data_IF_052556110248
#
_entry.id   IF_052556110248
#
_cell.length_a   1.000
_cell.length_b   1.000
_cell.length_c   1.000
_cell.angle_alpha   90.00
_cell.angle_beta   90.00
_cell.angle_gamma   90.00
#
_symmetry.space_group_name_H-M   'P 1'
#
loop_
_entity.id
_entity.type
_entity.pdbx_description
1 polymer ?
#
# COMPACT_ATOMS: atom_id res chain seq x y z
N UNK A 1 -2.06 9.80 -12.30
CA UNK A 1 -3.70 9.96 -12.19
C UNK A 1 -3.86 10.85 -12.08
N UNK A 2 -3.41 12.38 -11.39
CA UNK A 2 -3.66 13.50 -11.44
C UNK A 2 -3.03 13.98 -12.73
N UNK A 3 -1.89 13.77 -13.21
CA UNK A 3 -0.77 14.71 -14.53
C UNK A 3 -1.34 13.94 -15.87
N UNK A 4 -1.99 12.52 -15.52
CA UNK A 4 -2.30 12.19 -17.04
C UNK A 4 -3.93 11.86 -17.40
N UNK A 5 -4.76 11.93 -16.02
CA UNK A 5 -6.01 11.58 -16.19
C UNK A 5 -7.06 13.03 -15.27
N UNK A 6 -6.33 13.87 -14.60
CA UNK A 6 -6.72 15.22 -13.67
C UNK A 6 -7.71 14.31 -12.41
N UNK A 7 -7.21 13.29 -12.29
CA UNK A 7 -7.74 12.74 -10.96
C UNK A 7 -6.82 12.57 -9.80
N UNK A 8 -7.25 13.75 -8.86
CA UNK A 8 -6.53 13.90 -7.72
C UNK A 8 -7.09 12.74 -6.72
N UNK A 9 -6.18 12.12 -5.89
CA UNK A 9 -6.27 11.16 -4.86
C UNK A 9 -5.89 11.49 -3.80
N UNK A 10 -6.34 12.33 -3.05
CA UNK A 10 -6.00 12.74 -1.74
C UNK A 10 -5.55 11.33 -0.88
N UNK A 11 -4.95 11.86 -0.21
CA UNK A 11 -4.44 11.24 1.40
C UNK A 11 -6.04 10.45 2.46
N UNK A 12 -6.43 11.57 2.61
CA UNK A 12 -7.84 11.18 2.56
C UNK A 12 -8.61 9.98 2.23
N UNK A 13 -8.86 10.32 0.77
CA UNK A 13 -9.53 9.05 -0.44
C UNK A 13 -9.05 8.02 -0.40
N UNK A 14 -7.41 7.85 -0.16
CA UNK A 14 -6.73 6.56 -0.20
C UNK A 14 -7.32 5.61 1.21
N UNK A 15 -7.25 6.88 2.43
CA UNK A 15 -7.40 6.08 3.81
C UNK A 15 -8.97 5.54 4.07
N UNK A 16 -9.88 6.41 3.00
CA UNK A 16 -11.17 5.77 3.34
C UNK A 16 -11.59 4.16 2.85
N UNK A 17 -10.45 4.04 1.69
CA UNK A 17 -10.78 2.71 1.18
C UNK A 17 -9.74 1.65 1.80
N UNK A 18 -8.42 2.04 2.00
CA UNK A 18 -7.84 1.32 2.52
C UNK A 18 -7.34 0.64 3.80
N UNK A 19 -8.05 1.92 4.86
CA UNK A 19 -8.29 1.41 6.24
C UNK A 19 -9.12 -0.12 6.43
N UNK A 20 -9.89 0.20 6.31
CA UNK A 20 -11.30 -0.66 6.03
C UNK A 20 -10.85 -2.20 5.55
N UNK A 21 -10.33 -1.95 4.26
CA UNK A 21 -9.72 -3.48 3.71
C UNK A 21 -8.80 -4.20 4.28
N UNK A 22 -7.84 -2.96 4.89
CA UNK A 22 -6.80 -3.43 5.45
C UNK A 22 -7.37 -4.19 6.54
N UNK A 23 -8.20 -3.58 7.53
CA UNK A 23 -9.15 -4.28 9.00
C UNK A 23 -9.57 -5.66 8.51
N UNK A 24 -10.24 -5.55 7.39
CA UNK A 24 -11.14 -6.48 6.73
C UNK A 24 -9.56 -7.99 6.55
N UNK A 25 -8.87 -7.88 5.87
CA UNK A 25 -7.28 -8.16 5.29
C UNK A 25 -7.04 -9.20 6.96
N UNK A 26 -6.56 -7.86 7.60
CA UNK A 26 -5.70 -8.21 9.12
C UNK A 26 -6.58 -9.60 9.97
N UNK A 27 -8.07 -8.75 10.12
CA UNK A 27 -8.95 -10.29 10.80
C UNK A 27 -9.00 -11.33 10.03
N UNK A 28 -9.38 -11.17 8.91
CA UNK A 28 -9.13 -12.68 8.03
C UNK A 28 -7.95 -13.85 7.58
N UNK A 29 -6.90 -12.42 7.86
CA UNK A 29 -5.70 -13.10 8.10
C UNK A 29 -5.25 -14.11 9.30
N UNK A 30 -5.59 -12.90 10.38
CA UNK A 30 -6.01 -13.88 11.55
C UNK A 30 -6.92 -15.22 12.10
N UNK A 31 -7.63 -15.11 11.15
CA UNK A 31 -8.64 -16.39 11.44
C UNK A 31 -8.29 -17.07 10.54
N UNK A 32 -8.16 -17.34 9.43
CA UNK A 32 -7.70 -18.10 8.30
C UNK A 32 -5.80 -19.01 9.08
N UNK A 33 -5.08 -18.10 9.50
CA UNK A 33 -3.79 -18.85 9.53
C UNK A 33 -3.94 -19.11 11.67
N UNK A 34 -4.67 -18.73 12.24
CA UNK A 34 -5.20 -19.55 13.49
C UNK A 34 -6.27 -20.28 13.53
N UNK A 35 -7.06 -20.24 13.33
CA UNK A 35 -8.19 -21.68 13.57
C UNK A 35 -8.12 -22.46 12.01
N UNK A 36 -7.86 -21.91 10.73
CA UNK A 36 -8.03 -23.07 9.67
C UNK A 36 -6.62 -23.52 9.12
N UNK A 37 -5.57 -22.65 9.03
CA UNK A 37 -4.76 -23.65 8.43
C UNK A 37 -3.75 -23.87 9.54
N UNK A 38 -3.17 -23.16 10.88
CA UNK A 38 -2.28 -23.62 11.92
C UNK A 38 -3.28 -23.46 13.24
N UNK A 39 -4.55 -24.15 13.92
CA UNK A 39 -5.29 -24.60 14.75
C UNK A 39 -4.24 -24.04 15.83
N UNK A 40 -4.78 -22.85 16.42
CA UNK A 40 -3.49 -22.91 17.98
C UNK A 40 -4.27 -23.27 19.16
N UNK A 41 -3.97 -23.57 19.65
CA UNK A 41 -4.49 -24.66 21.28
C UNK A 41 -3.84 -24.70 22.25
N UNK A 42 -2.57 -24.01 22.35
CA UNK A 42 -1.79 -23.15 23.79
C UNK A 42 -1.73 -21.88 24.05
N UNK A 43 -2.47 -22.13 25.71
CA UNK A 43 -2.15 -21.21 26.71
C UNK A 43 -0.90 -20.96 27.37
N UNK A 44 -0.51 -19.58 26.66
CA UNK A 44 0.73 -19.37 27.36
C UNK A 44 0.83 -19.31 28.81
N UNK A 45 2.02 -19.92 29.04
CA UNK A 45 2.19 -20.36 30.51
C UNK A 45 2.48 -19.04 31.41
N UNK A 46 2.66 -18.82 32.26
CA UNK A 46 2.79 -18.21 33.92
C UNK A 46 4.03 -17.70 33.50
N UNK A 47 5.13 -18.44 33.13
CA UNK A 47 6.71 -17.71 33.17
C UNK A 47 6.22 -17.08 31.46
N UNK A 48 5.94 -17.32 31.01
CA UNK A 48 6.29 -16.44 29.51
C UNK A 48 5.52 -15.67 30.13
N UNK A 49 4.39 -15.27 30.18
CA UNK A 49 3.32 -14.31 30.66
C UNK A 49 4.36 -13.18 31.49
N UNK A 50 4.87 -13.73 32.62
CA UNK A 50 5.85 -12.79 33.07
C UNK A 50 6.82 -12.26 32.77
N UNK A 51 8.07 -13.10 31.43
CA UNK A 51 8.89 -12.58 31.01
C UNK A 51 8.47 -11.19 30.20
N UNK A 52 7.48 -11.36 29.24
CA UNK A 52 6.82 -10.51 28.43
C UNK A 52 6.17 -9.32 29.24
N UNK A 53 6.00 -9.38 29.96
CA UNK A 53 5.90 -8.47 31.24
C UNK A 53 7.11 -7.79 31.77
N UNK A 54 8.21 -8.57 32.20
CA UNK A 54 9.28 -7.78 32.02
C UNK A 54 9.72 -6.99 30.98
N UNK A 55 9.85 -7.23 29.86
CA UNK A 55 10.20 -7.03 28.54
C UNK A 55 9.39 -5.73 28.18
N UNK A 56 8.07 -5.85 28.49
CA UNK A 56 7.41 -4.33 28.35
C UNK A 56 7.74 -3.39 29.71
N UNK A 57 8.16 -3.81 30.89
CA UNK A 57 9.33 -2.98 31.65
C UNK A 57 10.44 -2.83 31.70
N UNK A 58 10.90 -2.94 30.80
CA UNK A 58 12.26 -2.91 30.22
C UNK A 58 12.89 -1.84 29.17
N UNK A 59 11.59 -1.81 28.31
CA UNK A 59 11.19 -0.55 27.77
C UNK A 59 11.57 0.69 28.28
N UNK A 60 11.07 0.82 29.07
CA UNK A 60 11.21 2.34 29.91
C UNK A 60 9.93 2.93 30.20
N UNK A 61 10.16 4.36 30.25
CA UNK A 61 8.89 5.20 30.21
C UNK A 61 9.28 5.79 28.77
N UNK A 62 8.26 6.34 27.92
CA UNK A 62 8.36 6.88 26.63
C UNK A 62 9.20 8.34 26.59
N UNK A 63 10.42 8.28 25.65
CA UNK A 63 11.21 9.08 25.64
C UNK A 63 10.72 10.46 25.52
N UNK A 64 11.79 11.71 25.69
CA UNK A 64 11.17 12.90 25.43
C UNK A 64 10.91 12.88 23.83
N UNK A 65 12.18 12.67 23.25
CA UNK A 65 12.56 12.61 21.55
C UNK A 65 11.76 11.59 21.17
N UNK A 66 11.03 10.08 21.60
CA UNK A 66 9.52 9.95 20.80
C UNK A 66 8.54 10.21 21.07
N UNK A 67 7.96 11.13 22.15
CA UNK A 67 7.07 12.10 22.21
C UNK A 67 7.04 13.11 21.49
N UNK A 68 8.47 13.95 20.67
CA UNK A 68 8.55 14.91 20.03
C UNK A 68 8.62 14.24 18.56
N UNK A 69 8.49 13.06 18.51
CA UNK A 69 8.48 12.63 17.26
C UNK A 69 6.64 12.08 17.02
N UNK A 70 6.15 11.49 18.21
CA UNK A 70 4.86 11.58 18.03
C UNK A 70 4.04 12.89 17.83
N UNK A 71 4.67 13.75 18.08
CA UNK A 71 3.57 15.41 18.04
C UNK A 71 3.58 15.27 16.71
N UNK A 72 5.44 15.50 16.17
CA UNK A 72 5.41 15.44 14.63
C UNK A 72 4.34 15.04 13.84
N UNK A 73 4.82 13.64 14.15
CA UNK A 73 3.54 11.76 13.69
C UNK A 73 1.91 13.04 13.13
N UNK A 74 1.68 13.34 14.91
CA UNK A 74 0.21 13.52 14.30
C UNK A 74 -0.29 15.17 14.48
N UNK A 75 0.73 15.68 13.86
CA UNK A 75 0.72 17.27 13.75
C UNK A 75 0.27 16.64 11.96
N UNK A 76 1.48 15.65 11.24
CA UNK A 76 1.23 15.63 9.99
C UNK A 76 -0.03 15.20 9.66
N UNK A 77 -0.55 13.72 10.74
CA UNK A 77 -1.52 13.02 10.35
C UNK A 77 -2.92 14.05 10.34
N UNK A 78 -3.01 14.94 11.61
CA UNK A 78 -4.14 16.28 11.20
C UNK A 78 -3.99 17.03 9.87
N UNK A 79 -3.17 17.25 9.73
CA UNK A 79 -3.06 17.85 8.70
C UNK A 79 -3.12 17.78 7.01
N UNK A 80 -2.95 15.92 6.72
CA UNK A 80 -3.55 14.91 5.63
C UNK A 80 -5.49 14.93 5.85
N UNK A 81 -5.52 14.59 7.11
CA UNK A 81 -7.07 14.58 7.59
C UNK A 81 -7.54 15.87 7.14
N UNK A 82 -7.10 16.78 7.69
CA UNK A 82 -7.78 18.09 7.22
C UNK A 82 -7.25 19.36 5.96
N UNK A 83 -6.66 18.32 5.21
CA UNK A 83 -5.84 19.15 4.35
C UNK A 83 -7.00 19.86 3.08
N UNK A 84 -8.33 19.35 2.62
CA UNK A 84 -9.60 19.54 2.08
C UNK A 84 -10.04 21.32 2.70
N UNK A 85 -10.12 21.35 4.37
CA UNK A 85 -10.20 22.34 4.71
C UNK A 85 -9.48 23.85 4.63
N UNK A 86 -8.29 22.82 4.99
CA UNK A 86 -6.60 23.79 5.13
C UNK A 86 -6.45 24.98 3.57
N UNK A 87 -6.72 23.94 2.27
CA UNK A 87 -6.21 24.51 1.36
C UNK A 87 -7.26 25.69 1.09
N UNK A 88 -8.23 25.89 1.55
CA UNK A 88 -10.04 27.32 1.55
C UNK A 88 -8.80 28.06 1.89
N UNK A 89 -7.51 28.47 3.14
CA UNK A 89 -7.32 29.40 3.41
C UNK A 89 -6.45 29.85 2.53
N UNK A 90 -6.21 31.30 1.88
CA UNK A 90 -5.80 31.72 1.17
C UNK A 90 -4.05 31.58 1.12
N UNK A 91 -3.48 31.08 2.39
CA UNK A 91 -2.42 31.07 2.19
C UNK A 91 -1.82 30.26 2.50
N UNK A 92 -2.72 29.17 2.47
CA UNK A 92 -2.16 27.72 2.46
C UNK A 92 -3.06 27.05 1.52
N UNK A 93 -3.30 27.74 0.29
CA UNK A 93 -4.12 27.85 -1.09
C UNK A 93 -3.31 26.63 -1.78
N UNK A 94 -1.40 26.40 -1.50
CA UNK A 94 -1.02 25.54 -2.53
C UNK A 94 -0.64 24.18 -1.75
N UNK A 95 -0.96 23.90 -0.26
CA UNK A 95 -0.78 22.65 0.42
C UNK A 95 -1.26 21.37 -0.36
N UNK A 96 -0.16 20.89 -0.82
CA UNK A 96 -0.25 19.60 -1.16
C UNK A 96 -0.06 18.55 -0.13
N UNK A 97 -0.15 17.23 0.05
CA UNK A 97 -0.18 16.18 0.70
C UNK A 97 1.29 15.13 0.57
N UNK A 98 1.93 15.87 -0.54
CA UNK A 98 3.41 15.89 -0.60
C UNK A 98 4.19 17.15 0.11
N UNK A 99 3.46 18.45 0.23
CA UNK A 99 4.20 19.52 0.88
C UNK A 99 3.91 19.03 2.77
N UNK A 100 3.07 18.31 2.91
CA UNK A 100 2.59 18.12 4.38
C UNK A 100 3.77 16.97 4.64
N UNK A 101 3.94 16.40 3.55
CA UNK A 101 5.34 15.26 3.95
C UNK A 101 6.56 15.90 4.15
N UNK A 102 7.08 16.67 3.43
CA UNK A 102 8.32 17.17 3.31
C UNK A 102 8.56 18.19 4.33
N UNK A 103 7.21 19.15 4.86
CA UNK A 103 7.40 19.87 6.45
C UNK A 103 7.48 19.33 7.51
N UNK A 104 6.98 18.16 7.29
CA UNK A 104 7.13 17.29 8.60
C UNK A 104 8.69 16.32 8.77
N UNK A 105 9.23 16.33 7.77
CA UNK A 105 10.72 15.86 7.30
C UNK A 105 11.61 16.49 7.60
N UNK A 106 11.02 17.87 7.43
CA UNK A 106 12.32 19.07 7.64
C UNK A 106 12.22 19.40 9.59
N UNK A 107 10.93 19.23 10.04
CA UNK A 107 10.88 19.62 11.33
C UNK A 107 11.80 18.51 12.11
N UNK A 108 12.14 17.08 11.43
CA UNK A 108 12.52 15.78 12.25
C UNK A 108 13.77 16.24 12.28
N UNK A 109 14.39 16.68 10.72
CA UNK A 109 15.99 17.38 11.08
C UNK A 109 16.28 18.49 11.31
N UNK A 110 15.37 19.31 11.76
CA UNK A 110 15.44 20.93 12.58
C UNK A 110 15.49 20.67 13.92
N UNK A 111 14.48 20.21 14.55
CA UNK A 111 14.05 19.72 16.08
C UNK A 111 15.06 19.01 16.67
N UNK A 112 15.73 19.19 17.57
CA UNK A 112 17.35 19.06 18.44
C UNK A 112 16.76 17.85 19.17
N UNK A 113 17.71 16.66 19.15
CA UNK A 113 16.82 16.13 20.08
C UNK A 113 17.46 15.96 21.89
N UNK A 114 16.94 15.31 22.69
CA UNK A 114 17.02 15.34 24.15
C UNK A 114 18.25 14.92 24.09
N UNK A 115 18.96 14.23 23.54
CA UNK A 115 20.92 14.02 23.35
C UNK A 115 21.10 14.83 22.49
N UNK A 116 22.90 14.94 22.74
CA UNK A 116 23.35 15.78 21.41
C UNK A 116 23.03 15.18 20.14
N UNK A 117 22.68 16.72 19.39
CA UNK A 117 22.13 16.83 17.85
C UNK A 117 21.01 17.09 18.07
N UNK A 118 20.23 16.28 17.12
CA UNK A 118 19.12 16.19 15.89
C UNK A 118 18.20 15.40 16.53
N UNK A 119 16.69 14.77 15.79
CA UNK A 119 16.28 14.17 16.25
C UNK A 119 16.88 13.27 15.34
N UNK A 120 16.73 13.39 13.92
CA UNK A 120 17.25 12.72 12.72
C UNK A 120 18.15 13.53 12.15
N UNK A 121 19.44 13.06 11.96
CA UNK A 121 20.50 13.56 11.28
C UNK A 121 20.89 13.04 10.04
N UNK A 122 21.39 13.60 9.26
CA UNK A 122 21.27 13.62 7.35
C UNK A 122 21.66 12.51 6.80
N UNK A 123 22.45 11.84 7.74
CA UNK A 123 22.89 10.29 7.26
C UNK A 123 21.89 9.47 7.22
N UNK A 124 21.19 9.47 7.62
CA UNK A 124 19.61 8.89 7.31
C UNK A 124 19.13 8.91 6.35
N UNK A 125 19.16 10.32 5.56
CA UNK A 125 18.50 10.21 3.96
C UNK A 125 19.20 9.25 3.23
N UNK A 126 20.26 8.64 3.77
CA UNK A 126 20.85 7.49 3.06
C UNK A 126 20.13 6.01 2.72
N UNK A 127 19.32 5.86 4.04
CA UNK A 127 18.29 4.51 4.13
C UNK A 127 17.01 5.02 3.44
N UNK A 128 16.75 6.06 2.42
CA UNK A 128 15.88 6.47 1.65
C UNK A 128 16.08 5.55 0.64
N UNK A 129 15.19 4.73 -0.21
CA UNK A 129 14.76 4.12 -1.36
C UNK A 129 14.68 4.97 -2.53
N UNK A 130 15.84 5.46 -2.63
CA UNK A 130 16.24 6.47 -4.13
C UNK A 130 15.29 5.85 -5.12
N UNK A 131 15.86 4.46 -5.37
CA UNK A 131 15.46 3.63 -6.46
C UNK A 131 13.69 3.75 -6.98
N UNK A 132 13.20 3.79 -5.48
CA UNK A 132 11.43 3.62 -5.81
C UNK A 132 11.02 5.40 -6.23
N UNK A 133 11.98 6.07 -5.96
CA UNK A 133 11.64 7.46 -6.64
C UNK A 133 12.01 7.73 -8.11
N UNK A 134 12.85 6.76 -8.09
CA UNK A 134 13.05 7.11 -9.60
C UNK A 134 12.56 5.87 -10.50
N UNK A 135 11.96 4.62 -9.97
CA UNK A 135 10.86 4.00 -10.74
C UNK A 135 9.58 4.29 -10.90
N UNK A 136 9.43 5.46 -9.83
CA UNK A 136 8.20 5.70 -10.07
C UNK A 136 8.26 6.83 -11.26
N UNK A 137 9.44 7.83 -11.37
CA UNK A 137 9.62 8.71 -12.04
C UNK A 137 9.05 7.88 -13.69
N UNK A 138 10.41 6.58 -14.05
CA UNK A 138 9.78 5.74 -15.16
C UNK A 138 8.13 5.50 -15.40
N UNK A 139 7.94 4.82 -14.16
CA UNK A 139 6.15 4.52 -14.49
C UNK A 139 5.61 5.57 -15.01
N UNK A 140 5.76 6.74 -14.81
CA UNK A 140 5.13 7.90 -15.35
C UNK A 140 5.21 8.17 -16.73
N UNK A 141 6.84 8.21 -17.18
CA UNK A 141 7.42 8.40 -18.49
C UNK A 141 6.67 7.13 -19.02
N UNK A 142 6.94 5.92 -19.16
CA UNK A 142 6.02 5.14 -19.62
C UNK A 142 4.38 5.21 -19.79
N UNK A 143 3.71 5.35 -18.80
CA UNK A 143 2.37 6.21 -19.00
C UNK A 143 2.18 6.62 -19.77
N UNK A 144 2.84 7.89 -20.20
CA UNK A 144 2.75 9.04 -21.03
C UNK A 144 3.37 8.49 -22.56
N UNK A 145 3.99 7.48 -22.62
CA UNK A 145 4.31 6.99 -23.76
C UNK A 145 3.12 6.33 -24.08
N UNK A 146 2.84 5.48 -23.70
CA UNK A 146 1.42 4.45 -24.05
C UNK A 146 0.51 4.74 -24.55
N UNK A 147 0.44 6.27 -23.95
CA UNK A 147 -0.92 7.02 -24.39
C UNK A 147 -0.41 8.27 -25.60
N UNK A 148 1.06 7.97 -25.76
CA UNK A 148 1.09 9.14 -26.60
C UNK A 148 1.28 8.49 -28.19
N UNK A 149 1.97 7.32 -27.98
CA UNK A 149 2.30 6.87 -28.95
C UNK A 149 1.18 5.88 -29.69
N UNK A 150 0.13 5.87 -29.04
CA UNK A 150 -1.22 4.99 -29.19
C UNK A 150 -1.31 3.80 -29.41
N UNK A 151 0.10 3.29 -28.67
CA UNK A 151 0.10 1.60 -28.41
C UNK A 151 -1.39 1.50 -27.08
N UNK A 152 -1.46 2.31 -26.59
CA UNK A 152 -2.50 1.96 -25.39
C UNK A 152 -4.03 1.58 -25.91
N UNK A 153 -4.32 2.27 -27.26
CA UNK A 153 -5.28 1.99 -28.29
C UNK A 153 -5.31 1.02 -28.86
N UNK A 154 -3.63 0.89 -29.63
CA UNK A 154 -3.61 -0.85 -30.07
C UNK A 154 -3.89 -2.28 -29.32
N UNK A 155 -3.62 -2.02 -28.20
CA UNK A 155 -3.65 -3.17 -26.69
C UNK A 155 -5.62 -3.14 -26.92
N UNK A 156 -5.89 -1.95 -26.48
CA UNK A 156 -7.60 -1.68 -26.68
C UNK A 156 -8.24 -2.44 -27.49
N UNK A 157 -7.88 -2.08 -28.95
CA UNK A 157 -8.27 -2.32 -29.98
C UNK A 157 -8.41 -4.36 -30.18
N UNK A 158 -7.57 -4.66 -29.17
CA UNK A 158 -7.27 -5.64 -29.53
C UNK A 158 -7.90 -6.63 -28.01
N UNK A 159 -8.33 -6.21 -27.15
CA UNK A 159 -8.75 -6.20 -25.94
C UNK A 159 -10.49 -5.89 -25.76
N UNK A 160 -10.88 -5.38 -27.57
CA UNK A 160 -12.72 -5.09 -27.58
C UNK A 160 -13.54 -6.43 -27.15
N UNK A 161 -12.74 -7.02 -27.72
CA UNK A 161 -13.74 -8.30 -26.98
C UNK A 161 -14.25 -8.65 -25.48
N UNK A 162 -13.36 -7.60 -24.44
CA UNK A 162 -13.48 -7.42 -23.05
C UNK A 162 -14.12 -6.59 -23.17
N UNK A 163 -15.00 -5.73 -23.62
CA UNK A 163 -15.84 -4.79 -23.92
C UNK A 163 -17.59 -5.25 -23.52
N UNK A 164 -17.67 -6.21 -23.69
CA UNK A 164 -19.19 -7.02 -23.29
C UNK A 164 -18.77 -7.98 -21.77
N UNK A 165 -17.86 -7.91 -21.46
CA UNK A 165 -17.20 -8.79 -20.11
C UNK A 165 -17.98 -7.65 -19.11
N UNK A 166 -18.61 -8.49 -18.15
CA UNK A 166 -19.13 -7.25 -17.16
C UNK A 166 -17.64 -6.82 -15.79
N UNK A 167 -17.70 -5.43 -15.56
CA UNK A 167 -16.66 -4.97 -15.17
C UNK A 167 -16.05 -5.97 -13.79
N UNK A 168 -16.97 -6.19 -13.20
CA UNK A 168 -16.54 -7.31 -11.34
C UNK A 168 -15.38 -8.36 -12.45
N UNK A 169 -16.21 -8.88 -13.65
CA UNK A 169 -14.86 -10.46 -13.78
C UNK A 169 -13.67 -9.18 -14.61
N UNK A 170 -13.71 -7.96 -14.67
CA UNK A 170 -12.72 -7.79 -15.30
C UNK A 170 -11.89 -7.34 -13.94
N UNK A 171 -12.16 -6.66 -13.22
CA UNK A 171 -11.84 -6.27 -11.87
C UNK A 171 -11.02 -7.91 -11.16
N UNK A 172 -12.16 -8.72 -11.19
CA UNK A 172 -11.33 -10.18 -10.72
C UNK A 172 -10.30 -10.67 -11.40
N UNK A 173 -10.56 -10.37 -12.55
CA UNK A 173 -9.52 -11.08 -13.01
C UNK A 173 -7.71 -10.06 -12.75
N UNK A 174 -7.70 -8.91 -13.23
CA UNK A 174 -6.91 -8.06 -12.76
C UNK A 174 -6.33 -8.39 -11.30
N UNK A 175 -7.13 -8.06 -10.62
CA UNK A 175 -6.69 -8.79 -9.02
C UNK A 175 -6.13 -10.00 -8.73
N UNK A 176 -6.69 -11.06 -9.65
CA UNK A 176 -6.18 -12.44 -9.56
C UNK A 176 -4.99 -12.13 -10.13
N UNK A 177 -4.44 -11.55 -11.09
CA UNK A 177 -3.65 -11.79 -11.95
C UNK A 177 -2.37 -10.92 -11.47
N UNK A 178 -2.76 -10.01 -10.89
CA UNK A 178 -1.99 -8.82 -9.93
C UNK A 178 -1.37 -9.79 -8.36
N UNK A 179 -1.89 -10.44 -8.03
CA UNK A 179 -1.75 -10.64 -6.53
C UNK A 179 -0.55 -11.82 -6.71
N UNK A 180 -0.99 -12.78 -7.64
CA UNK A 180 -0.41 -13.86 -8.42
C UNK A 180 1.25 -13.42 -8.77
N UNK A 181 1.28 -12.34 -9.75
CA UNK A 181 1.89 -11.89 -10.29
C UNK A 181 3.58 -11.15 -9.11
N UNK A 182 2.62 -10.55 -7.77
CA UNK A 182 3.29 -9.65 -6.71
C UNK A 182 4.01 -10.95 -6.18
N UNK A 183 3.66 -12.16 -6.10
CA UNK A 183 4.36 -12.98 -5.90
C UNK A 183 5.61 -13.51 -6.14
N UNK A 184 5.97 -13.32 -6.91
CA UNK A 184 7.59 -13.58 -8.07
C UNK A 184 8.25 -11.93 -8.13
N UNK A 185 7.56 -11.05 -8.02
CA UNK A 185 7.96 -9.45 -8.38
C UNK A 185 7.66 -8.94 -7.00
N UNK A 186 8.43 -7.48 -6.92
CA UNK A 186 8.54 -6.79 -5.68
C UNK A 186 7.39 -6.17 -6.15
N UNK A 187 6.39 -6.07 -4.65
CA UNK A 187 4.88 -5.26 -4.93
C UNK A 187 5.35 -3.48 -5.40
N UNK A 188 5.88 -3.08 -5.26
CA UNK A 188 6.18 -1.53 -5.70
C UNK A 188 6.64 -1.64 -7.69
N UNK A 189 7.54 -3.43 -7.81
CA UNK A 189 7.47 -2.99 -9.50
C UNK A 189 6.40 -3.90 -10.23
N UNK A 190 6.02 -4.31 -9.84
CA UNK A 190 4.34 -4.87 -10.00
C UNK A 190 3.44 -3.81 -10.37
N UNK A 191 3.09 -2.59 -9.23
CA UNK A 191 2.22 -1.54 -9.14
C UNK A 191 2.86 -0.52 -10.36
N UNK A 192 3.97 0.10 -10.35
CA UNK A 192 4.95 0.68 -10.93
C UNK A 192 4.78 0.33 -12.63
N UNK A 193 5.21 -0.82 -13.07
CA UNK A 193 4.97 -1.46 -14.72
C UNK A 193 3.36 -1.10 -14.91
N UNK A 194 2.53 -2.21 -13.97
CA UNK A 194 1.30 -2.45 -14.54
C UNK A 194 0.18 -1.54 -13.91
N UNK A 195 0.13 -0.65 -13.29
CA UNK A 195 -0.69 0.55 -13.30
C UNK A 195 -0.65 2.06 -13.94
N UNK A 196 0.17 2.23 -14.98
CA UNK A 196 0.12 2.30 -16.50
C UNK A 196 -0.51 1.90 -17.39
N UNK A 197 -0.24 0.84 -17.75
CA UNK A 197 -0.49 -0.36 -18.84
C UNK A 197 -2.32 -0.33 -18.63
N UNK A 198 -2.72 -0.80 -17.23
CA UNK A 198 -4.16 -0.97 -17.02
C UNK A 198 -5.10 0.19 -17.30
N UNK A 199 -4.40 1.57 -16.76
CA UNK A 199 -5.23 2.81 -16.78
C UNK A 199 -5.10 3.18 -18.06
N UNK A 200 -4.27 2.73 -19.00
CA UNK A 200 -3.95 2.93 -20.97
C UNK A 200 -5.08 2.46 -21.35
N UNK A 201 -5.24 0.77 -20.91
CA UNK A 201 -6.39 -0.09 -21.17
C UNK A 201 -7.85 0.37 -21.10
N UNK A 202 -7.57 0.85 -19.81
CA UNK A 202 -9.06 1.68 -19.75
C UNK A 202 -9.89 2.40 -20.04
N UNK A 203 -8.69 3.24 -20.87
CA UNK A 203 -9.48 4.70 -21.55
C UNK A 203 -9.79 3.70 -23.12
N UNK A 204 -8.63 2.71 -23.51
CA UNK A 204 -9.06 2.55 -24.72
C UNK A 204 -10.32 1.57 -24.43
N UNK A 205 -10.77 0.79 -24.08
CA UNK A 205 -12.18 0.07 -23.58
C UNK A 205 -13.05 1.14 -23.30
N UNK A 206 -13.00 2.16 -22.64
CA UNK A 206 -14.38 3.19 -22.43
C UNK A 206 -14.11 3.02 -21.30
N UNK A 207 -13.47 2.55 -20.09
CA UNK A 207 -13.78 2.27 -18.66
C UNK A 207 -13.06 3.26 -17.73
N UNK A 208 -13.55 4.19 -16.69
CA UNK A 208 -12.81 5.01 -15.79
C UNK A 208 -11.41 4.54 -15.73
N UNK A 209 -9.83 5.21 -15.69
CA UNK A 209 -8.65 4.34 -15.48
C UNK A 209 -8.85 3.99 -14.01
N UNK A 210 -9.52 4.47 -13.39
CA UNK A 210 -9.44 4.42 -11.39
C UNK A 210 -10.20 2.96 -11.43
N UNK A 211 -10.69 2.83 -12.51
CA UNK A 211 -11.74 0.84 -12.07
C UNK A 211 -10.82 -0.06 -12.31
N UNK A 212 -9.75 0.03 -13.37
CA UNK A 212 -9.13 -0.98 -13.44
C UNK A 212 -7.41 -0.76 -12.63
N UNK A 213 -7.10 0.34 -12.15
CA UNK A 213 -5.92 0.95 -11.68
C UNK A 213 -5.78 0.72 -10.05
N UNK A 214 -6.52 0.56 -9.32
CA UNK A 214 -7.18 0.62 -7.63
C UNK A 214 -6.99 -0.86 -7.61
N UNK A 215 -7.39 -1.69 -8.12
CA UNK A 215 -7.31 -3.40 -8.22
C UNK A 215 -5.85 -3.60 -8.22
N UNK A 216 -5.37 -2.67 -9.04
CA UNK A 216 -3.69 -3.05 -9.47
C UNK A 216 -2.69 -2.43 -8.34
N UNK A 217 -2.71 -1.41 -7.43
CA UNK A 217 -2.74 -1.15 -5.67
C UNK A 217 -2.67 -1.75 -5.04
N UNK A 218 -4.04 -2.18 -4.89
CA UNK A 218 -4.17 -3.14 -3.73
C UNK A 218 -3.59 -4.75 -3.90
N UNK A 219 -3.76 -5.22 -4.80
CA UNK A 219 -3.58 -6.61 -5.64
C UNK A 219 -1.63 -6.64 -5.03
N UNK A 220 -1.45 -5.76 -5.43
CA UNK A 220 0.04 -5.87 -5.88
C UNK A 220 0.49 -5.52 -3.85
N UNK A 221 -0.27 -5.35 -2.92
CA UNK A 221 0.28 -5.11 -1.76
C UNK A 221 -0.19 -6.83 -1.04
N UNK A 222 -0.97 -7.69 -1.57
CA UNK A 222 -1.05 -8.58 -0.80
C UNK A 222 -0.65 -10.30 -1.48
N UNK A 223 0.96 -10.01 -1.40
CA UNK A 223 1.96 -10.87 -1.48
C UNK A 223 1.80 -12.13 -0.27
N UNK A 224 1.63 -13.29 -0.08
CA UNK A 224 1.46 -14.04 0.99
C UNK A 224 2.10 -15.63 1.10
N UNK A 225 2.35 -16.22 -0.26
CA UNK A 225 2.43 -17.12 -0.80
C UNK A 225 4.28 -17.33 -0.49
N UNK A 226 5.36 -16.64 -0.99
CA UNK A 226 6.66 -16.93 -1.26
C UNK A 226 7.36 -15.80 -0.55
N UNK A 227 8.74 -16.33 0.10
CA UNK A 227 9.35 -15.71 1.43
C UNK A 227 9.78 -14.91 -0.22
N UNK A 228 10.55 -14.48 -1.23
CA UNK A 228 11.26 -13.31 -1.70
C UNK A 228 10.14 -12.64 -1.86
N UNK A 229 9.12 -12.61 -1.83
CA UNK A 229 7.61 -11.95 -2.63
C UNK A 229 8.01 -10.14 -1.72
N UNK A 230 8.34 -10.72 -0.25
CA UNK A 230 8.42 -8.91 0.67
C UNK A 230 9.68 -9.49 1.49
N UNK A 231 10.19 -8.23 2.16
CA UNK A 231 11.35 -8.49 3.05
C UNK A 231 10.66 -9.08 4.71
N UNK A 232 9.32 -9.33 4.64
CA UNK A 232 8.63 -9.60 6.33
C UNK A 232 8.81 -11.18 6.23
N UNK A 233 8.32 -11.42 4.62
CA UNK A 233 8.08 -12.58 4.30
C UNK A 233 9.41 -13.88 4.02
N UNK A 234 10.58 -12.65 4.01
CA UNK A 234 11.94 -13.43 4.02
C UNK A 234 12.27 -13.39 5.25
N UNK A 235 12.40 -12.38 6.14
CA UNK A 235 12.65 -12.41 7.47
C UNK A 235 11.94 -13.89 8.56
N UNK A 236 10.90 -13.87 8.45
CA UNK A 236 10.48 -14.72 9.05
C UNK A 236 10.71 -16.21 8.86
N UNK A 237 10.41 -16.66 7.11
CA UNK A 237 11.40 -17.47 6.86
C UNK A 237 13.24 -17.81 7.36
N UNK A 238 13.49 -16.70 7.03
CA UNK A 238 15.20 -16.81 8.02
C UNK A 238 14.63 -17.42 9.41
N UNK A 239 14.05 -17.73 9.96
CA UNK A 239 14.12 -18.34 11.13
C UNK A 239 14.09 -19.87 10.85
N UNK A 240 14.06 -20.14 10.24
CA UNK A 240 14.01 -22.06 9.94
C UNK A 240 13.45 -22.47 10.82
N UNK A 241 12.04 -22.15 11.07
CA UNK A 241 11.18 -23.10 11.43
C UNK A 241 9.83 -23.67 10.91
N UNK A 242 9.77 -23.34 9.50
CA UNK A 242 8.60 -24.06 8.48
C UNK A 242 9.37 -23.79 7.26
N UNK A 243 8.88 -24.59 6.36
CA UNK A 243 9.46 -24.86 4.68
C UNK A 243 8.64 -23.91 3.78
N UNK A 244 8.86 -23.72 2.91
CA UNK A 244 8.03 -22.82 1.45
C UNK A 244 6.74 -23.53 1.77
N UNK A 245 6.72 -24.73 1.61
CA UNK A 245 5.85 -25.21 1.44
C UNK A 245 4.42 -25.52 2.49
N UNK A 246 5.13 -24.87 3.58
CA UNK A 246 3.77 -24.58 4.50
C UNK A 246 3.25 -23.37 4.78
N UNK A 247 4.48 -22.51 4.35
CA UNK A 247 4.04 -21.09 3.37
C UNK A 247 3.43 -20.75 2.36
N UNK A 248 3.60 -21.13 1.55
CA UNK A 248 2.72 -21.12 -0.06
C UNK A 248 1.38 -21.87 0.50
N UNK A 249 1.02 -22.90 1.08
CA UNK A 249 0.02 -23.24 1.17
C UNK A 249 -0.85 -22.68 2.74
N UNK A 250 -0.39 -21.69 3.00
CA UNK A 250 -0.84 -20.31 3.98
C UNK A 250 -1.42 -19.21 3.01
N UNK A 251 -0.58 -19.15 2.18
CA UNK A 251 -0.38 -18.09 1.13
C UNK A 251 -1.52 -18.20 0.14
N UNK A 252 -1.90 -19.60 -0.08
CA UNK A 252 -3.15 -19.66 -1.08
C UNK A 252 -4.43 -19.11 -0.36
N UNK A 253 -4.85 -19.59 0.20
CA UNK A 253 -5.99 -19.02 1.29
C UNK A 253 -5.98 -17.01 1.42
N UNK A 254 -5.19 -17.27 2.10
CA UNK A 254 -4.75 -15.48 1.93
C UNK A 254 -4.96 -14.92 0.53
N UNK A 255 -4.50 -15.37 -0.39
CA UNK A 255 -4.42 -14.53 -1.76
C UNK A 255 -5.88 -15.31 -2.51
N UNK A 256 -6.58 -15.90 -1.99
CA UNK A 256 -7.90 -16.25 -2.43
C UNK A 256 -8.78 -14.88 -1.40
N UNK A 257 -8.42 -14.87 -0.15
CA UNK A 257 -9.48 -13.70 0.42
C UNK A 257 -8.99 -12.30 -0.05
N UNK A 258 -7.46 -12.23 -0.29
CA UNK A 258 -7.16 -11.06 -0.77
C UNK A 258 -7.58 -10.84 -1.94
N UNK A 259 -7.80 -11.85 -3.89
CA UNK A 259 -8.48 -11.66 -4.29
C UNK A 259 -10.24 -11.17 -4.37
N UNK A 260 -10.87 -11.95 -3.48
CA UNK A 260 -12.45 -11.61 -3.38
C UNK A 260 -12.41 -10.28 -2.16
N UNK A 261 -11.63 -9.72 -1.53
CA UNK A 261 -12.06 -8.49 -0.63
C UNK A 261 -11.49 -7.49 -1.27
N UNK A 262 -10.17 -7.38 -2.33
CA UNK A 262 -9.63 -6.76 -3.20
C UNK A 262 -11.19 -6.35 -4.49
N UNK A 263 -11.24 -7.24 -4.88
CA UNK A 263 -12.72 -7.40 -6.31
C UNK A 263 -14.17 -6.68 -5.39
N UNK A 264 -14.60 -6.81 -4.30
CA UNK A 264 -15.53 -6.24 -4.00
C UNK A 264 -15.42 -5.22 -3.32
N UNK A 265 -13.83 -4.65 -3.03
CA UNK A 265 -14.00 -3.28 -2.78
C UNK A 265 -13.90 -1.87 -3.50
N UNK A 266 -12.83 -2.98 -4.71
CA UNK A 266 -12.61 -2.30 -6.20
C UNK A 266 -14.07 -2.16 -6.55
N UNK A 267 -15.19 -2.62 -6.69
CA UNK A 267 -16.61 -3.18 -7.91
C UNK A 267 -17.21 -2.00 -6.74
N UNK A 268 -17.58 -2.00 -5.16
CA UNK A 268 -18.56 -1.73 -4.71
C UNK A 268 -18.13 -0.13 -3.85
N UNK A 269 -16.81 0.27 -3.59
CA UNK A 269 -16.52 0.92 -2.87
C UNK A 269 -15.19 1.80 -3.38
N UNK A 270 -14.47 1.60 -4.65
CA UNK A 270 -14.11 2.32 -4.95
C UNK A 270 -15.00 3.49 -5.75
N UNK A 271 -16.15 3.07 -6.32
CA UNK A 271 -16.46 4.03 -7.08
C UNK A 271 -17.60 4.58 -6.44
N UNK A 272 -17.68 4.57 -5.48
CA UNK A 272 -18.36 5.81 -4.05
C UNK A 272 -17.46 7.08 -3.64
N UNK A 273 -15.77 6.66 -4.08
CA UNK A 273 -14.87 7.12 -3.58
C UNK A 273 -14.25 8.13 -4.47
N UNK A 274 -14.22 7.86 -5.53
CA UNK A 274 -13.54 8.39 -6.84
C UNK A 274 -14.49 8.45 -7.93
N UNK A 275 -15.63 9.09 -8.08
CA UNK A 275 -16.36 9.72 -9.11
C UNK A 275 -16.00 10.97 -8.63
N UNK A 276 -15.26 11.24 -9.39
CA UNK A 276 -14.88 12.52 -10.43
C UNK A 276 -13.97 12.11 -11.57
#
# INVERSE_FOLDING_TARGET
>A
MEETYGIEISMLDWMTMGVPLSAIMLIGTWVILTKFVFPVHFVASYETRNHLRSSLNELGPVSKDEKKVLVIFALAVLAWMTRSFLVNIEILSGLTDAGIAIIAAILLFMIPSSKDGDILKWEKSKDLPWGLLLLFGGGLSLAAQISSTGLGLWIGNSLLALQNVPDLILILAVATLIIFLTEITSNVTTTATFLPVFGGIAVAIGVLPVSLTIPVCLAASCAFMLPVATPPNAIVYGSNKFTIATMMRAGIFLNILGILVVTIFSYYVSPLIFTT
#
